data_IF_441205583561
#
_entry.id   IF_441205583561
#
_cell.length_a   1.000
_cell.length_b   1.000
_cell.length_c   1.000
_cell.angle_alpha   90.00
_cell.angle_beta   90.00
_cell.angle_gamma   90.00
#
_symmetry.space_group_name_H-M   'P 1'
#
loop_
_entity.id
_entity.type
_entity.pdbx_description
1 polymer ?
#
# COMPACT_ATOMS: atom_id res chain seq x y z
N UNK A 1 13.40 -35.45 42.96
CA UNK A 1 14.20 -36.19 41.64
C UNK A 1 15.09 -35.24 41.33
N UNK A 2 16.61 -35.73 41.47
CA UNK A 2 17.72 -34.96 41.77
C UNK A 2 17.89 -34.54 40.48
N UNK A 3 18.07 -32.97 39.85
CA UNK A 3 18.57 -31.89 38.56
C UNK A 3 19.93 -32.48 38.93
N UNK A 4 20.77 -32.54 40.07
CA UNK A 4 22.39 -32.19 40.44
C UNK A 4 23.04 -33.45 39.98
N UNK A 5 22.33 -34.96 40.10
CA UNK A 5 22.67 -36.08 39.78
C UNK A 5 22.61 -36.00 38.01
N UNK A 6 21.86 -35.65 37.51
CA UNK A 6 21.57 -35.75 36.10
C UNK A 6 22.56 -34.75 35.37
N UNK A 7 22.52 -32.88 35.85
CA UNK A 7 23.36 -32.50 35.08
C UNK A 7 25.22 -33.05 35.89
N UNK A 8 25.29 -33.67 36.48
CA UNK A 8 26.91 -34.26 37.23
C UNK A 8 26.99 -35.37 35.87
N UNK A 9 26.22 -36.09 35.55
CA UNK A 9 26.36 -37.29 34.59
C UNK A 9 26.11 -37.05 33.32
N UNK A 10 25.94 -35.77 32.56
CA UNK A 10 25.73 -34.91 31.34
C UNK A 10 26.93 -34.42 31.47
N UNK A 11 27.23 -33.36 32.20
CA UNK A 11 28.63 -32.64 32.16
C UNK A 11 30.21 -33.96 32.05
N UNK A 12 29.83 -35.27 32.61
CA UNK A 12 31.01 -35.98 32.81
C UNK A 12 31.04 -36.44 31.01
N UNK A 13 29.95 -36.89 31.02
CA UNK A 13 29.95 -37.90 29.37
C UNK A 13 30.26 -36.52 28.02
N UNK A 14 29.54 -35.37 28.20
CA UNK A 14 30.30 -33.97 27.15
C UNK A 14 31.53 -33.86 27.61
N UNK A 15 32.27 -33.98 29.12
CA UNK A 15 33.85 -33.31 28.86
C UNK A 15 34.43 -34.83 28.24
N UNK A 16 33.81 -36.17 28.67
CA UNK A 16 34.77 -37.20 27.63
C UNK A 16 34.50 -36.95 26.60
N UNK A 17 33.90 -36.70 25.75
CA UNK A 17 33.66 -36.36 24.62
C UNK A 17 33.29 -34.89 23.56
N UNK A 18 34.49 -34.03 24.78
CA UNK A 18 34.36 -32.59 24.11
C UNK A 18 34.53 -32.19 22.78
N UNK A 19 35.23 -33.00 22.18
CA UNK A 19 35.72 -32.40 20.50
C UNK A 19 34.93 -32.83 19.66
N UNK A 20 33.74 -33.91 19.68
CA UNK A 20 32.73 -34.40 19.38
C UNK A 20 32.03 -33.13 19.32
N UNK A 21 31.57 -32.86 20.65
CA UNK A 21 30.46 -32.21 20.51
C UNK A 21 30.66 -30.61 20.38
N UNK A 22 32.17 -30.18 20.38
CA UNK A 22 32.27 -28.87 19.63
C UNK A 22 32.52 -28.93 18.21
N UNK A 23 32.98 -30.15 17.64
CA UNK A 23 33.07 -30.10 16.35
C UNK A 23 31.08 -30.23 15.87
N UNK A 24 30.42 -30.85 16.67
CA UNK A 24 28.84 -31.02 15.97
C UNK A 24 28.48 -29.50 16.00
N UNK A 25 28.80 -29.16 17.26
CA UNK A 25 28.59 -27.60 17.58
C UNK A 25 28.78 -26.62 16.42
N UNK A 26 29.76 -26.48 15.51
CA UNK A 26 30.62 -25.51 14.95
C UNK A 26 29.59 -26.42 13.31
N UNK A 27 29.45 -27.53 13.29
CA UNK A 27 28.69 -28.19 11.92
C UNK A 27 27.46 -27.59 11.89
N UNK A 28 26.59 -27.43 13.45
CA UNK A 28 25.10 -26.92 13.13
C UNK A 28 25.27 -25.62 13.32
N UNK A 29 26.14 -24.63 13.68
CA UNK A 29 26.29 -23.53 13.16
C UNK A 29 26.21 -22.67 11.95
N UNK A 30 27.22 -23.47 11.31
CA UNK A 30 27.76 -23.18 9.87
C UNK A 30 25.80 -23.72 8.72
N UNK A 31 24.96 -24.59 9.40
CA UNK A 31 23.98 -25.27 8.66
C UNK A 31 22.96 -24.54 8.99
N UNK A 32 22.93 -23.52 10.96
CA UNK A 32 22.17 -22.58 10.30
C UNK A 32 22.56 -21.59 9.79
N UNK A 33 23.76 -21.15 9.71
CA UNK A 33 24.31 -19.65 9.23
C UNK A 33 23.73 -19.64 7.36
N UNK A 34 23.79 -21.32 6.89
CA UNK A 34 23.33 -21.19 5.40
C UNK A 34 21.84 -21.41 5.38
N UNK A 35 20.84 -21.78 6.03
CA UNK A 35 19.60 -21.98 6.25
C UNK A 35 18.66 -20.77 6.71
N UNK A 36 19.69 -19.73 7.16
CA UNK A 36 19.53 -18.60 7.14
C UNK A 36 19.66 -17.35 6.03
N UNK A 37 20.77 -17.83 5.64
CA UNK A 37 21.33 -17.06 4.64
C UNK A 37 20.25 -17.75 3.30
N UNK A 38 19.54 -18.68 2.89
CA UNK A 38 18.67 -19.22 2.13
C UNK A 38 17.08 -18.67 2.57
N UNK A 39 16.74 -18.47 4.18
CA UNK A 39 15.75 -18.26 4.28
C UNK A 39 15.63 -16.45 3.60
N UNK A 40 16.35 -15.68 4.15
CA UNK A 40 16.81 -14.16 3.26
C UNK A 40 16.61 -13.98 2.15
N UNK A 41 16.92 -15.02 1.44
CA UNK A 41 16.68 -14.73 -0.44
C UNK A 41 15.41 -15.30 -0.32
N UNK A 42 14.77 -16.24 0.16
CA UNK A 42 13.47 -16.51 -0.21
C UNK A 42 12.48 -15.92 0.01
N UNK A 43 12.72 -14.92 1.23
CA UNK A 43 11.95 -13.53 1.69
C UNK A 43 11.64 -12.24 0.55
N UNK A 44 13.09 -12.17 0.17
CA UNK A 44 13.48 -11.14 -0.83
C UNK A 44 12.31 -11.55 -2.11
N UNK A 45 13.09 -12.79 -2.94
CA UNK A 45 11.92 -13.42 -3.61
C UNK A 45 10.32 -13.14 -3.58
N UNK A 46 9.42 -13.37 -2.52
CA UNK A 46 8.45 -13.65 -1.76
C UNK A 46 8.24 -12.04 -1.70
N UNK A 47 8.82 -11.15 -0.92
CA UNK A 47 9.08 -9.74 -1.17
C UNK A 47 8.42 -8.95 -2.79
N UNK A 48 9.41 -9.11 -3.12
CA UNK A 48 9.32 -9.02 -5.13
C UNK A 48 7.91 -9.45 -5.90
N UNK A 49 7.96 -10.39 -5.45
CA UNK A 49 6.60 -11.44 -6.05
C UNK A 49 5.11 -10.97 -5.28
N UNK A 50 4.75 -10.42 -3.72
CA UNK A 50 4.12 -9.41 -3.67
C UNK A 50 4.08 -8.16 -4.05
N UNK A 51 5.29 -7.55 -4.05
CA UNK A 51 5.11 -6.10 -4.69
C UNK A 51 4.69 -6.19 -6.34
N UNK A 52 4.84 -7.20 -7.07
CA UNK A 52 4.08 -7.60 -7.97
C UNK A 52 3.02 -7.64 -8.24
N UNK A 53 2.46 -8.21 -7.23
CA UNK A 53 0.64 -8.70 -7.67
C UNK A 53 0.40 -7.27 -6.56
N UNK A 54 1.14 -6.46 -5.82
CA UNK A 54 0.22 -5.55 -5.62
C UNK A 54 0.55 -4.35 -6.87
N UNK A 55 1.49 -4.53 -7.83
CA UNK A 55 0.55 -3.95 -8.78
C UNK A 55 -0.15 -3.87 -9.65
N UNK A 56 -0.55 -5.57 -9.94
CA UNK A 56 -1.78 -6.20 -10.51
C UNK A 56 -3.29 -6.04 -9.15
N UNK A 57 -2.98 -6.07 -8.18
CA UNK A 57 -3.78 -5.78 -7.18
C UNK A 57 -4.29 -4.19 -7.10
N UNK A 58 -2.91 -3.74 -7.23
CA UNK A 58 -3.46 -2.00 -7.66
C UNK A 58 -5.07 -1.84 -7.85
N UNK A 59 -5.88 -1.69 -7.26
CA UNK A 59 -7.47 -1.76 -8.03
C UNK A 59 -7.28 -1.16 -9.21
N UNK A 60 -7.10 -1.24 -10.11
CA UNK A 60 -7.75 -0.58 -11.61
C UNK A 60 -8.81 0.35 -11.46
N UNK A 61 -10.08 0.07 -10.19
CA UNK A 61 -10.64 0.99 -9.78
C UNK A 61 -10.18 2.60 -9.30
N UNK A 62 -9.23 2.42 -8.95
CA UNK A 62 -8.36 3.84 -9.34
C UNK A 62 -7.42 3.79 -10.54
N UNK A 63 -7.85 4.27 -11.57
CA UNK A 63 -7.98 5.80 -11.77
C UNK A 63 -8.53 5.75 -12.93
N UNK A 64 -10.21 5.77 -13.23
CA UNK A 64 -10.71 6.86 -13.59
C UNK A 64 -11.97 7.44 -13.01
N UNK A 65 -11.25 8.10 -11.98
CA UNK A 65 -12.17 8.97 -10.63
C UNK A 65 -13.36 9.62 -12.13
N UNK A 66 -14.45 9.50 -11.21
CA UNK A 66 -15.81 9.90 -12.21
C UNK A 66 -15.49 11.35 -12.30
N UNK A 67 -15.75 11.76 -13.21
CA UNK A 67 -15.79 13.17 -13.08
C UNK A 67 -16.54 14.15 -11.78
N UNK A 68 -17.28 13.27 -11.79
CA UNK A 68 -18.43 13.10 -10.55
C UNK A 68 -17.47 13.09 -9.08
N UNK A 69 -16.42 12.08 -8.96
CA UNK A 69 -15.89 11.69 -7.62
C UNK A 69 -14.46 12.98 -7.99
N UNK A 70 -14.17 13.94 -8.94
CA UNK A 70 -13.37 14.45 -9.16
C UNK A 70 -13.45 15.87 -8.69
N UNK A 71 -14.79 16.31 -8.97
CA UNK A 71 -15.42 17.28 -8.55
C UNK A 71 -15.37 17.11 -7.34
N UNK A 72 -16.49 16.11 -6.21
CA UNK A 72 -16.36 15.89 -5.26
C UNK A 72 -15.07 16.29 -4.24
N UNK A 73 -13.53 15.48 -4.97
CA UNK A 73 -12.21 15.76 -4.12
C UNK A 73 -11.39 17.35 -4.22
N UNK A 74 -12.28 17.77 -5.11
CA UNK A 74 -11.94 19.56 -5.30
C UNK A 74 -12.83 20.04 -4.41
N UNK A 75 -13.57 19.75 -4.30
CA UNK A 75 -14.46 20.43 -3.65
C UNK A 75 -14.25 20.31 -2.09
N UNK A 76 -14.17 19.67 -1.84
CA UNK A 76 -14.26 18.97 -0.05
C UNK A 76 -12.17 19.54 -0.07
N UNK A 77 -11.42 19.87 -0.82
CA UNK A 77 -10.05 20.62 -0.73
C UNK A 77 -10.24 21.88 -0.69
N UNK A 78 -11.46 22.40 -0.90
CA UNK A 78 -11.54 23.89 -0.81
C UNK A 78 -12.21 24.79 0.23
N UNK A 79 -11.81 25.88 0.36
CA UNK A 79 -12.10 26.40 1.67
C UNK A 79 -13.84 26.85 1.34
N UNK A 80 -15.15 26.11 2.03
CA UNK A 80 -15.77 26.90 2.07
C UNK A 80 -16.83 25.77 1.16
N UNK A 81 -15.83 24.69 0.47
CA UNK A 81 -17.24 23.44 -0.38
C UNK A 81 -17.13 24.35 -1.60
N UNK A 82 -17.09 24.81 -2.15
CA UNK A 82 -17.80 25.89 -3.27
C UNK A 82 -16.76 26.34 -4.13
N UNK A 83 -17.01 26.10 -5.13
CA UNK A 83 -16.14 26.78 -6.84
C UNK A 83 -17.13 27.05 -7.61
N UNK A 84 -16.42 28.19 -8.47
CA UNK A 84 -17.33 28.33 -10.01
C UNK A 84 -16.76 27.11 -10.93
N UNK A 85 -17.23 26.69 -11.95
CA UNK A 85 -17.18 25.62 -12.87
C UNK A 85 -16.18 25.49 -13.44
N UNK A 86 -16.03 26.77 -13.78
CA UNK A 86 -14.53 27.21 -14.76
C UNK A 86 -13.85 26.56 -13.97
N UNK A 87 -13.38 27.33 -12.72
CA UNK A 87 -11.65 26.95 -11.76
C UNK A 87 -12.32 25.28 -11.37
N UNK A 88 -13.51 24.79 -10.99
CA UNK A 88 -13.64 23.40 -10.63
C UNK A 88 -12.78 22.45 -11.84
N UNK A 89 -13.05 23.07 -13.13
CA UNK A 89 -12.44 22.24 -14.65
C UNK A 89 -11.17 22.30 -14.43
N UNK A 90 -10.67 23.43 -14.12
CA UNK A 90 -9.03 23.85 -14.42
C UNK A 90 -8.38 23.38 -13.01
N UNK A 91 -9.04 23.16 -12.17
CA UNK A 91 -8.29 22.16 -10.80
C UNK A 91 -8.42 21.11 -11.05
N UNK A 92 -9.61 20.03 -11.69
CA UNK A 92 -9.90 19.01 -11.81
C UNK A 92 -8.58 18.46 -13.15
N UNK A 93 -8.56 19.32 -13.78
CA UNK A 93 -7.33 19.18 -15.19
C UNK A 93 -6.15 19.41 -14.93
N UNK A 94 -5.70 19.72 -13.63
CA UNK A 94 -4.34 20.33 -13.10
C UNK A 94 -3.96 19.54 -12.01
N UNK A 95 -4.86 18.56 -11.47
CA UNK A 95 -4.37 17.97 -10.48
C UNK A 95 -4.45 16.36 -11.47
N UNK A 96 -4.95 16.47 -12.73
CA UNK A 96 -5.15 15.17 -13.09
C UNK A 96 -5.97 14.32 -12.83
N UNK A 97 -7.05 14.56 -12.20
CA UNK A 97 -8.09 13.85 -11.25
C UNK A 97 -8.89 13.10 -12.54
N UNK A 98 -9.26 14.13 -13.49
CA UNK A 98 -9.85 13.55 -14.58
C UNK A 98 -9.66 13.78 -15.62
N UNK A 99 -9.56 12.96 -17.11
CA UNK A 99 -9.92 13.08 -18.38
C UNK A 99 -10.92 12.00 -19.65
N UNK A 100 -10.87 12.98 -20.29
CA UNK A 100 -12.54 12.29 -20.96
C UNK A 100 -12.17 11.46 -21.83
N UNK A 101 -12.88 10.72 -21.80
CA UNK A 101 -12.20 9.17 -22.76
C UNK A 101 -11.71 9.41 -23.92
N UNK A 102 -11.50 10.62 -24.52
CA UNK A 102 -10.80 10.88 -25.90
C UNK A 102 -9.34 11.16 -25.54
N UNK A 103 -8.95 11.43 -24.08
CA UNK A 103 -8.07 11.89 -23.45
C UNK A 103 -8.27 13.62 -23.46
N UNK A 104 -8.99 14.27 -23.82
CA UNK A 104 -9.44 16.10 -23.57
C UNK A 104 -9.39 16.07 -22.60
N UNK A 105 -8.76 17.10 -21.80
CA UNK A 105 -9.13 17.92 -20.44
C UNK A 105 -10.93 18.69 -21.01
N UNK A 106 -11.15 18.43 -18.97
CA UNK A 106 -12.57 18.56 -18.82
C UNK A 106 -12.83 20.19 -19.08
N UNK A 107 -14.18 20.26 -19.60
CA UNK A 107 -14.84 22.07 -20.01
C UNK A 107 -15.72 22.16 -18.77
N UNK A 108 -16.17 23.30 -18.09
CA UNK A 108 -16.90 23.55 -17.60
C UNK A 108 -18.42 23.46 -17.66
N UNK A 109 -18.75 23.22 -18.69
CA UNK A 109 -20.17 22.43 -19.54
C UNK A 109 -20.38 21.26 -19.21
N UNK A 110 -19.28 20.58 -18.51
CA UNK A 110 -19.56 18.86 -18.27
C UNK A 110 -19.38 19.27 -17.00
N UNK A 111 -18.97 19.87 -16.44
CA UNK A 111 -18.94 20.21 -14.93
C UNK A 111 -20.89 20.33 -14.73
N UNK A 112 -21.48 21.69 -15.26
CA UNK A 112 -22.71 22.02 -15.52
C UNK A 112 -23.44 20.65 -15.75
N UNK A 113 -23.58 19.78 -16.03
CA UNK A 113 -24.36 18.99 -17.02
C UNK A 113 -24.19 17.24 -15.62
N UNK A 114 -23.43 17.37 -15.29
CA UNK A 114 -23.02 16.42 -13.88
C UNK A 114 -23.95 16.80 -12.72
N UNK A 115 -23.81 18.39 -12.47
CA UNK A 115 -24.73 19.04 -11.54
C UNK A 115 -26.17 18.96 -11.41
N UNK A 116 -26.75 18.90 -12.84
CA UNK A 116 -28.04 18.71 -13.14
C UNK A 116 -28.55 17.56 -12.55
N UNK A 117 -27.94 16.68 -12.56
CA UNK A 117 -28.37 15.27 -12.57
C UNK A 117 -27.90 14.46 -11.57
N UNK A 118 -27.86 15.37 -10.21
CA UNK A 118 -27.64 14.51 -9.13
C UNK A 118 -27.77 15.51 -8.51
N UNK A 119 -27.94 14.77 -6.80
CA UNK A 119 -28.53 15.36 -5.43
C UNK A 119 -27.63 16.17 -4.93
N UNK A 120 -26.28 15.76 -4.88
CA UNK A 120 -24.94 15.54 -3.37
C UNK A 120 -24.36 17.17 -4.08
N UNK A 121 -24.76 18.01 -5.25
CA UNK A 121 -24.22 19.00 -5.11
C UNK A 121 -25.11 20.06 -5.60
N UNK A 122 -24.97 21.72 -5.01
CA UNK A 122 -25.94 22.39 -5.14
C UNK A 122 -25.14 23.30 -5.95
N UNK A 123 -26.22 23.78 -6.92
CA UNK A 123 -26.05 25.81 -7.42
C UNK A 123 -25.98 26.77 -6.64
N UNK A 124 -24.70 27.48 -6.38
CA UNK A 124 -25.39 28.64 -5.13
C UNK A 124 -24.81 29.82 -6.04
N UNK A 125 -25.08 30.69 -5.83
CA UNK A 125 -24.50 32.64 -6.57
C UNK A 125 -22.69 32.27 -7.06
N UNK A 126 -22.20 31.83 -5.75
CA UNK A 126 -20.79 31.52 -6.22
C UNK A 126 -20.34 30.44 -6.85
N UNK A 127 -20.69 29.71 -7.25
CA UNK A 127 -20.38 28.49 -8.04
C UNK A 127 -21.22 26.88 -7.17
N UNK A 128 -20.05 26.07 -7.85
CA UNK A 128 -20.83 24.91 -7.22
C UNK A 128 -20.41 24.09 -6.01
N UNK A 129 -21.14 23.72 -5.03
CA UNK A 129 -21.07 23.95 -3.66
C UNK A 129 -21.49 22.02 -3.43
N UNK A 130 -20.77 21.15 -1.89
CA UNK A 130 -21.10 20.00 -1.84
C UNK A 130 -22.70 20.28 -1.22
N UNK A 131 -23.55 19.23 -1.49
CA UNK A 131 -24.94 19.53 -1.02
C UNK A 131 -25.08 19.15 0.39
#
# INVERSE_FOLDING_TARGET
>A
MEADGYYGLVAHVVAARRDEVEQDLIAAVEERDRLAAALAEAETRVASMQFLLSLVDAPAEAVRTSLHEAMRTVLQSTPGHVMPAVELAREINRRGLYRMRDGRPVEAQQIHARVGNRDDFVRTPRGIGLA
#
